data_IF_380850981190
#
_entry.id   IF_380850981190
#
_cell.length_a   1.000
_cell.length_b   1.000
_cell.length_c   1.000
_cell.angle_alpha   90.00
_cell.angle_beta   90.00
_cell.angle_gamma   90.00
#
_symmetry.space_group_name_H-M   'P 1'
#
loop_
_entity.id
_entity.type
_entity.pdbx_description
1 polymer ?
#
# COMPACT_ATOMS: atom_id res chain seq x y z
N UNK A 1 10.55 -4.16 -12.19
CA UNK A 1 10.52 -5.15 -11.26
C UNK A 1 10.66 -4.34 -9.81
N UNK A 2 10.89 -4.63 -8.67
CA UNK A 2 10.47 -4.35 -7.63
C UNK A 2 11.66 -4.69 -6.90
N UNK A 3 12.25 -3.89 -5.58
CA UNK A 3 13.93 -4.33 -5.17
C UNK A 3 14.30 -3.80 -4.15
N UNK A 4 14.83 -4.26 -3.15
CA UNK A 4 15.34 -3.41 -1.91
C UNK A 4 15.72 -1.83 -2.16
N UNK A 5 15.07 -0.89 -1.86
CA UNK A 5 15.14 0.45 -1.76
C UNK A 5 14.49 1.04 -2.68
N UNK A 6 13.69 0.13 -3.56
CA UNK A 6 12.37 0.87 -4.11
C UNK A 6 11.21 1.52 -2.75
N UNK A 7 11.25 0.76 -2.27
CA UNK A 7 10.08 1.26 -1.11
C UNK A 7 9.97 2.95 -0.73
N UNK A 8 8.48 3.54 -1.16
CA UNK A 8 8.20 4.63 -1.09
C UNK A 8 7.76 4.94 -2.82
N UNK A 9 8.23 4.26 -3.70
CA UNK A 9 8.22 4.18 -5.52
C UNK A 9 6.56 4.27 -5.56
N UNK A 10 6.29 5.06 -6.42
CA UNK A 10 4.64 5.16 -7.04
C UNK A 10 4.60 4.07 -7.89
N UNK A 11 2.82 3.50 -7.19
CA UNK A 11 2.99 2.28 -8.39
C UNK A 11 1.74 2.93 -9.64
N UNK A 12 1.95 2.76 -10.54
CA UNK A 12 1.39 3.33 -11.36
C UNK A 12 0.03 2.48 -12.31
N UNK A 13 -1.37 3.47 -12.71
CA UNK A 13 -2.06 2.49 -13.65
C UNK A 13 -1.53 2.16 -15.33
N UNK A 14 -1.24 0.97 -15.81
CA UNK A 14 -0.42 0.81 -17.21
C UNK A 14 -1.29 1.56 -17.82
N UNK A 15 -0.14 2.03 -18.95
CA UNK A 15 -0.82 3.11 -19.86
C UNK A 15 -1.71 4.37 -19.46
N UNK A 16 -1.25 4.68 -18.22
CA UNK A 16 -1.47 6.07 -17.70
C UNK A 16 -0.69 6.93 -16.69
N UNK A 17 -0.59 8.32 -16.46
CA UNK A 17 -0.03 8.71 -15.20
C UNK A 17 -0.52 8.64 -13.66
N UNK A 18 -1.64 7.91 -13.17
CA UNK A 18 -2.21 7.75 -12.49
C UNK A 18 -1.33 6.89 -11.17
N UNK A 19 -1.32 7.30 -10.35
CA UNK A 19 -0.98 7.06 -9.05
C UNK A 19 -1.97 6.04 -8.72
N UNK A 20 -1.76 5.12 -8.12
CA UNK A 20 -2.71 3.71 -7.93
C UNK A 20 -2.43 3.42 -6.43
N UNK A 21 -0.88 3.31 -6.25
CA UNK A 21 -0.24 2.51 -5.02
C UNK A 21 0.69 3.23 -4.49
N UNK A 22 1.23 3.24 -3.34
CA UNK A 22 2.63 3.27 -2.90
C UNK A 22 3.25 1.62 -2.63
N UNK A 23 4.70 1.67 -3.77
CA UNK A 23 5.19 0.33 -3.16
C UNK A 23 5.32 0.37 -1.52
N UNK A 24 5.74 -0.68 -0.98
CA UNK A 24 6.35 -0.73 0.28
C UNK A 24 7.13 -2.29 0.54
N UNK A 25 7.63 -2.32 1.09
CA UNK A 25 8.46 -4.17 0.96
C UNK A 25 8.01 -5.25 0.64
N UNK A 26 8.55 -5.76 0.30
CA UNK A 26 8.67 -7.17 -0.11
C UNK A 26 8.90 -8.27 0.53
N UNK A 27 8.62 -9.71 0.51
CA UNK A 27 8.91 -10.93 1.51
C UNK A 27 9.94 -11.12 0.58
N UNK A 28 11.50 -10.89 0.96
CA UNK A 28 12.67 -11.13 0.57
C UNK A 28 13.35 -12.03 0.64
N UNK A 29 12.89 -13.51 1.99
CA UNK A 29 13.56 -14.10 2.48
C UNK A 29 12.90 -15.47 2.82
N UNK A 30 11.66 -15.84 2.50
CA UNK A 30 10.23 -16.34 2.62
C UNK A 30 10.51 -16.43 4.12
N UNK A 31 10.89 -15.63 5.08
CA UNK A 31 10.40 -15.07 6.45
C UNK A 31 8.64 -15.24 7.20
N UNK A 32 8.50 -16.02 8.03
CA UNK A 32 7.18 -15.74 8.60
C UNK A 32 7.24 -13.97 9.36
N UNK A 33 6.37 -12.93 8.88
CA UNK A 33 6.15 -11.77 9.00
C UNK A 33 7.44 -11.05 10.25
N UNK A 34 8.68 -11.02 10.02
CA UNK A 34 10.03 -10.76 10.40
C UNK A 34 9.68 -9.11 9.24
N UNK A 35 11.15 -8.56 10.06
CA UNK A 35 11.42 -7.51 9.20
C UNK A 35 12.00 -8.08 7.93
N UNK A 36 11.50 -7.01 7.00
CA UNK A 36 11.38 -7.01 5.89
C UNK A 36 11.03 -8.19 4.68
N UNK A 37 9.94 -8.67 5.33
CA UNK A 37 9.67 -10.21 5.08
C UNK A 37 7.93 -10.45 5.78
N UNK A 38 7.34 -9.39 5.03
CA UNK A 38 5.48 -9.20 5.44
C UNK A 38 4.62 -10.40 5.20
N UNK A 39 3.47 -10.34 5.53
CA UNK A 39 2.84 -11.67 5.59
C UNK A 39 1.47 -11.20 5.13
N UNK A 40 0.73 -12.17 4.64
CA UNK A 40 -1.20 -11.55 4.14
C UNK A 40 -1.73 -12.65 6.08
N UNK A 41 -2.51 -11.94 6.19
CA UNK A 41 -3.61 -12.57 7.56
C UNK A 41 -4.79 -12.41 6.90
N UNK A 42 -5.40 -13.96 6.67
CA UNK A 42 -7.12 -13.55 6.36
C UNK A 42 -7.90 -13.18 7.62
N UNK A 43 -9.11 -13.46 7.05
CA UNK A 43 -10.44 -13.07 8.02
C UNK A 43 -10.01 -14.77 9.16
N UNK A 44 -9.79 -15.41 9.26
CA UNK A 44 -9.57 -16.79 10.01
C UNK A 44 -8.34 -16.08 10.54
N UNK A 45 -7.29 -15.46 10.59
CA UNK A 45 -6.03 -15.94 11.35
C UNK A 45 -5.12 -16.56 10.81
N UNK A 46 -5.53 -17.12 9.42
CA UNK A 46 -4.01 -18.04 8.85
C UNK A 46 -3.09 -16.91 8.01
N UNK A 47 -2.36 -17.59 8.08
CA UNK A 47 -0.91 -16.45 7.88
C UNK A 47 -0.08 -17.46 6.59
N UNK A 48 -0.47 -16.17 5.08
CA UNK A 48 0.48 -16.74 3.75
C UNK A 48 1.22 -15.97 3.74
N UNK A 49 2.66 -16.66 3.49
CA UNK A 49 3.93 -15.83 3.36
C UNK A 49 4.58 -16.55 2.15
N UNK A 50 4.94 -16.10 0.98
CA UNK A 50 5.72 -16.47 -0.47
C UNK A 50 6.74 -15.12 -0.88
N UNK A 51 7.99 -15.63 -0.53
CA UNK A 51 9.08 -15.21 -1.20
C UNK A 51 8.82 -14.71 -2.29
N UNK A 52 9.92 -13.37 -2.70
CA UNK A 52 9.40 -12.35 -3.77
C UNK A 52 8.43 -11.77 -3.70
N UNK A 53 7.28 -12.05 -3.52
CA UNK A 53 5.95 -11.04 -3.46
C UNK A 53 6.54 -10.04 -2.82
N UNK A 54 5.68 -8.63 -3.19
CA UNK A 54 5.96 -7.13 -3.38
C UNK A 54 4.88 -7.10 -2.92
N UNK A 55 4.51 -5.55 -1.90
CA UNK A 55 3.26 -5.30 -1.32
C UNK A 55 3.24 -3.35 -1.70
N UNK A 56 1.91 -3.10 -1.60
CA UNK A 56 2.12 -2.00 -2.29
C UNK A 56 0.78 -1.56 -1.22
N UNK A 57 0.62 -0.07 -0.89
CA UNK A 57 -0.66 0.36 -0.22
C UNK A 57 -1.17 1.05 -1.43
N UNK A 58 -2.58 0.81 -1.24
CA UNK A 58 -3.78 1.52 -2.33
C UNK A 58 -3.50 3.41 -1.96
N UNK A 59 -3.59 4.20 -2.52
CA UNK A 59 -3.53 5.65 -2.24
C UNK A 59 -5.37 5.91 -2.34
N UNK A 60 -6.20 5.78 -2.93
CA UNK A 60 -7.79 5.86 -2.86
C UNK A 60 -8.38 6.12 -1.66
N UNK A 61 -8.24 6.02 -0.57
CA UNK A 61 -8.46 6.43 0.85
C UNK A 61 -7.92 8.56 0.83
N UNK A 62 -7.10 8.17 0.34
CA UNK A 62 -6.44 9.80 0.58
C UNK A 62 -7.34 11.03 -0.47
N UNK A 63 -7.42 10.38 -1.66
CA UNK A 63 -8.51 11.00 -2.43
C UNK A 63 -10.17 11.46 -2.02
N UNK A 64 -10.63 10.67 -0.73
CA UNK A 64 -11.97 10.71 0.12
C UNK A 64 -11.76 12.14 0.68
N UNK A 65 -10.36 12.48 1.17
CA UNK A 65 -10.32 13.32 2.31
C UNK A 65 -9.29 14.51 1.92
N UNK A 66 -10.01 14.68 0.07
CA UNK A 66 -9.10 16.28 -0.13
C UNK A 66 -10.22 16.89 -0.30
N UNK A 67 -10.11 18.08 0.71
CA UNK A 67 -10.99 19.65 0.19
C UNK A 67 -10.99 20.05 -1.35
N UNK A 68 -11.42 21.03 -1.34
CA UNK A 68 -11.76 21.84 -2.76
C UNK A 68 -10.54 22.34 -2.77
N UNK A 69 -9.24 23.09 -2.32
CA UNK A 69 -8.75 23.01 -2.84
C UNK A 69 -7.46 22.05 -2.80
N UNK A 70 -7.78 21.07 -2.60
CA UNK A 70 -6.94 19.70 -2.64
C UNK A 70 -6.20 19.33 -1.98
N UNK A 71 -6.42 20.08 -0.45
CA UNK A 71 -5.39 19.93 0.17
C UNK A 71 -6.17 18.34 1.11
N UNK A 72 -5.26 18.00 2.01
CA UNK A 72 -5.63 16.79 2.81
C UNK A 72 -6.35 17.20 4.50
N UNK A 73 -7.57 17.37 4.37
CA UNK A 73 -8.17 17.57 5.28
C UNK A 73 -9.44 16.68 5.97
N UNK A 74 -9.06 16.08 6.84
CA UNK A 74 -10.00 14.34 7.34
C UNK A 74 -11.23 14.64 7.71
N UNK A 75 -11.68 16.00 8.08
CA UNK A 75 -13.06 16.19 8.03
C UNK A 75 -14.50 16.46 7.14
N UNK A 76 -13.66 16.36 5.95
CA UNK A 76 -14.11 16.62 4.87
C UNK A 76 -15.42 15.09 4.94
N UNK A 77 -16.54 15.48 4.40
CA UNK A 77 -17.86 14.37 4.34
C UNK A 77 -17.54 13.05 3.88
N UNK A 78 -17.41 11.96 3.89
CA UNK A 78 -16.97 10.63 3.27
C UNK A 78 -15.85 10.43 3.35
N UNK A 79 -14.77 11.00 3.83
CA UNK A 79 -13.30 11.05 3.96
C UNK A 79 -13.12 9.40 4.84
N UNK A 80 -12.76 8.48 4.12
CA UNK A 80 -12.04 6.99 4.27
C UNK A 80 -10.71 6.75 5.02
N UNK A 81 -10.10 7.85 5.57
CA UNK A 81 -9.53 7.40 6.69
C UNK A 81 -9.23 8.09 7.81
N UNK A 82 -10.69 8.23 7.88
CA UNK A 82 -10.91 8.25 9.84
C UNK A 82 -10.52 7.20 10.75
N UNK A 83 -10.24 7.41 11.36
CA UNK A 83 -10.17 5.98 12.29
C UNK A 83 -11.04 6.53 13.61
#
# INVERSE_FOLDING_TARGET
>A
ETIGGTSGSPITKAGTKIVIGINNTGNEDGQKCTMNNPCEIDLQGNITFTKGVSYGQQTYQIYSCLNTARELDLTVQGCLLTH
#
